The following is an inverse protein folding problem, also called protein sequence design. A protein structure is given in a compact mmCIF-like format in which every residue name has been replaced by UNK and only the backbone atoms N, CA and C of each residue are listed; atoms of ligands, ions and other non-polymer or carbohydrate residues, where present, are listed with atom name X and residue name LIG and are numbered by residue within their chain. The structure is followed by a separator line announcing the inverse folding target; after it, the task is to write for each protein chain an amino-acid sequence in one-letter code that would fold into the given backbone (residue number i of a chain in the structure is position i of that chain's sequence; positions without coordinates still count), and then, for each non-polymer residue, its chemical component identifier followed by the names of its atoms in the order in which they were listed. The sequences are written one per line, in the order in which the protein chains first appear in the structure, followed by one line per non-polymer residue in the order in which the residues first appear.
data_IF_369342362436
#
_entry.id   IF_369342362436
#
_cell.length_a   1.000
_cell.length_b   1.000
_cell.length_c   1.000
_cell.angle_alpha   90.00
_cell.angle_beta   90.00
_cell.angle_gamma   90.00
#
_symmetry.space_group_name_H-M   'P 1'
#
loop_
_entity.id
_entity.type
_entity.pdbx_description
1 polymer ?
#
# COMPACT_ATOMS: atom_id res chain seq x y z
N UNK A 1 15.44 -1.57 -14.32
CA UNK A 1 14.32 -1.49 -12.82
C UNK A 1 12.95 -1.97 -13.18
N UNK A 2 12.36 -1.23 -14.73
CA UNK A 2 10.47 -2.04 -14.76
C UNK A 2 10.76 -3.45 -14.39
N UNK A 3 11.00 -4.32 -15.75
CA UNK A 3 11.51 -5.60 -15.66
C UNK A 3 12.63 -6.35 -14.63
N UNK A 4 12.97 -5.63 -14.21
CA UNK A 4 13.86 -6.33 -12.69
C UNK A 4 12.42 -6.47 -11.39
N UNK A 5 11.17 -5.28 -11.17
CA UNK A 5 10.82 -5.64 -10.30
C UNK A 5 9.25 -6.63 -11.13
N UNK A 6 8.83 -5.92 -12.40
CA UNK A 6 7.48 -6.30 -12.66
C UNK A 6 7.77 -7.65 -13.69
N UNK A 7 6.55 -7.90 -13.75
CA UNK A 7 6.68 -8.74 -16.03
C UNK A 7 6.47 -7.63 -17.17
N UNK A 8 6.49 -8.13 -18.33
CA UNK A 8 6.38 -6.62 -19.02
C UNK A 8 4.95 -6.88 -19.30
N UNK A 9 4.57 -5.31 -19.41
CA UNK A 9 3.01 -4.61 -19.32
C UNK A 9 2.58 -5.29 -20.76
N UNK A 10 0.94 -5.66 -20.92
CA UNK A 10 0.49 -6.15 -21.74
C UNK A 10 0.52 -5.23 -22.68
N UNK A 11 -0.04 -4.01 -22.44
CA UNK A 11 -0.51 -2.70 -23.10
C UNK A 11 0.52 -1.33 -22.87
N UNK A 12 0.35 -0.50 -22.91
CA UNK A 12 0.49 1.18 -22.68
C UNK A 12 -0.25 1.46 -21.53
N UNK A 13 -1.35 0.81 -21.21
CA UNK A 13 -2.25 1.48 -20.32
C UNK A 13 -1.39 0.61 -18.63
N UNK A 14 -1.33 -0.15 -18.74
CA UNK A 14 -0.22 -1.14 -17.94
C UNK A 14 1.38 -0.38 -18.13
N UNK A 15 1.95 -0.12 -19.10
CA UNK A 15 2.91 0.57 -18.92
C UNK A 15 2.57 1.72 -18.03
N UNK A 16 2.17 3.00 -18.46
CA UNK A 16 1.84 3.81 -17.32
C UNK A 16 1.78 3.40 -15.72
N UNK A 17 0.67 2.76 -15.56
CA UNK A 17 0.61 2.15 -14.35
C UNK A 17 1.59 1.78 -13.70
N UNK A 18 2.52 0.38 -13.86
CA UNK A 18 3.51 -0.23 -13.66
C UNK A 18 4.68 0.99 -13.28
N UNK A 19 4.54 1.89 -14.13
CA UNK A 19 5.56 3.17 -14.30
C UNK A 19 5.79 3.97 -12.80
N UNK A 20 4.36 4.69 -12.69
CA UNK A 20 4.03 5.30 -11.44
C UNK A 20 4.15 3.85 -9.79
N UNK A 21 3.66 3.02 -10.07
CA UNK A 21 3.90 1.83 -8.96
C UNK A 21 5.46 1.95 -8.49
N UNK A 22 5.95 1.89 -9.75
CA UNK A 22 7.75 1.52 -9.49
C UNK A 22 8.10 2.56 -8.77
N UNK A 23 7.85 3.63 -9.28
CA UNK A 23 8.47 5.21 -8.66
C UNK A 23 7.78 5.36 -6.99
N UNK A 24 6.70 5.09 -6.92
CA UNK A 24 5.92 4.65 -5.37
C UNK A 24 7.28 3.81 -4.55
N UNK A 25 6.87 2.69 -4.89
CA UNK A 25 7.77 1.66 -4.39
C UNK A 25 9.47 2.44 -3.91
N UNK A 26 9.87 2.53 -4.84
CA UNK A 26 11.29 2.67 -4.93
C UNK A 26 11.85 3.98 -3.87
N UNK A 27 10.75 5.31 -3.92
CA UNK A 27 10.51 6.23 -2.81
C UNK A 27 10.50 5.77 -1.54
N UNK A 28 9.11 4.97 -1.56
CA UNK A 28 8.79 4.31 -0.16
C UNK A 28 10.11 3.37 0.79
N UNK A 29 10.63 2.75 -0.16
CA UNK A 29 11.55 2.00 0.45
C UNK A 29 13.00 2.77 0.63
N UNK A 30 13.10 3.98 0.13
CA UNK A 30 13.89 5.00 0.52
C UNK A 30 13.71 5.73 2.17
N UNK A 31 12.62 6.11 1.80
CA UNK A 31 11.72 7.04 3.32
C UNK A 31 11.88 6.48 4.42
N UNK A 32 11.00 5.21 4.11
CA UNK A 32 10.59 4.03 5.37
C UNK A 32 12.46 3.88 6.15
N UNK A 33 13.15 3.50 5.13
CA UNK A 33 14.43 3.43 5.85
C UNK A 33 14.99 4.35 6.33
N UNK A 34 14.99 5.83 6.10
CA UNK A 34 15.68 7.03 6.86
C UNK A 34 14.77 7.35 7.74
N UNK A 35 13.30 7.21 7.79
CA UNK A 35 13.42 7.58 8.79
C UNK A 35 13.06 6.58 10.39
N UNK A 36 13.26 5.14 9.50
CA UNK A 36 14.18 4.39 10.63
C UNK A 36 15.09 4.52 11.19
N UNK A 37 16.35 5.44 10.41
CA UNK A 37 17.46 5.14 10.95
C UNK A 37 17.17 7.06 11.31
N UNK A 38 16.42 7.53 11.98
CA UNK A 38 16.06 9.25 13.07
C UNK A 38 17.15 9.37 13.21
N UNK A 39 18.62 8.57 13.98
CA UNK A 39 19.34 9.15 14.85
C UNK A 39 20.50 9.43 13.32
N UNK A 40 20.33 8.70 12.35
CA UNK A 40 21.56 9.49 11.46
C UNK A 40 21.04 10.37 10.54
N UNK A 41 19.73 10.19 9.87
CA UNK A 41 18.37 11.11 9.16
C UNK A 41 17.80 11.72 9.67
N UNK A 42 17.84 13.53 9.90
CA UNK A 42 16.74 13.79 10.20
C UNK A 42 15.65 14.79 9.31
N UNK A 43 15.53 14.24 8.34
CA UNK A 43 14.52 15.13 6.87
C UNK A 43 14.98 14.15 5.67
N UNK A 44 13.34 14.41 4.71
CA UNK A 44 13.80 13.73 3.66
C UNK A 44 12.81 14.65 2.87
N UNK A 45 13.26 14.80 1.56
CA UNK A 45 12.66 15.94 0.58
C UNK A 45 12.72 15.24 -0.97
N UNK A 46 11.88 14.26 -1.30
CA UNK A 46 12.00 13.41 -2.69
C UNK A 46 11.42 14.52 -3.43
N UNK A 47 12.35 14.78 -4.97
CA UNK A 47 12.50 15.21 -6.40
C UNK A 47 11.18 14.33 -6.72
N UNK A 48 10.51 14.55 -7.43
CA UNK A 48 9.89 16.32 -7.37
C UNK A 48 8.10 16.58 -6.66
N UNK A 49 7.72 17.56 -6.41
CA UNK A 49 5.89 17.06 -5.82
C UNK A 49 5.22 17.39 -6.99
N UNK A 50 5.39 18.15 -7.82
CA UNK A 50 4.50 18.85 -9.09
C UNK A 50 5.26 19.19 -10.46
N UNK A 51 4.32 19.04 -11.50
CA UNK A 51 5.03 19.49 -12.44
C UNK A 51 4.23 21.02 -13.28
N UNK A 52 4.87 21.26 -14.32
CA UNK A 52 5.01 22.85 -14.53
C UNK A 52 4.28 22.79 -16.39
N UNK A 53 3.78 21.42 -16.49
CA UNK A 53 2.86 21.07 -17.89
C UNK A 53 3.04 19.65 -17.82
N UNK A 54 2.06 18.75 -18.89
CA UNK A 54 1.69 17.78 -19.23
C UNK A 54 3.75 16.77 -19.43
N UNK A 55 4.32 15.71 -18.81
CA UNK A 55 5.30 15.74 -18.94
C UNK A 55 5.76 14.39 -18.34
N UNK A 56 6.36 13.13 -18.36
CA UNK A 56 7.34 12.54 -17.74
C UNK A 56 7.93 12.76 -16.81
N UNK A 57 7.68 12.80 -15.60
CA UNK A 57 8.84 13.37 -14.71
C UNK A 57 8.68 12.48 -13.40
N UNK A 58 9.63 12.81 -12.42
CA UNK A 58 9.57 12.74 -11.08
C UNK A 58 8.57 13.02 -9.31
N UNK A 59 7.06 13.77 -10.39
CA UNK A 59 6.19 14.45 -9.90
C UNK A 59 5.83 13.58 -9.10
N UNK A 60 5.39 13.44 -7.93
CA UNK A 60 4.39 12.64 -6.92
C UNK A 60 2.52 13.01 -7.67
N UNK A 61 2.50 14.50 -8.28
CA UNK A 61 0.97 15.12 -8.51
C UNK A 61 1.59 15.66 -9.97
N UNK A 62 0.65 15.43 -11.03
CA UNK A 62 0.70 15.87 -12.47
C UNK A 62 0.57 17.50 -12.61
N UNK A 63 0.71 18.04 -13.91
CA UNK A 63 0.04 19.21 -14.06
C UNK A 63 -1.47 19.57 -13.91
N UNK A 64 -2.06 18.53 -13.94
CA UNK A 64 -3.45 18.74 -13.68
C UNK A 64 -3.74 18.84 -12.09
N UNK A 65 -2.80 18.43 -11.71
CA UNK A 65 -2.90 17.96 -9.90
C UNK A 65 -3.69 16.59 -9.61
N UNK A 66 -3.61 15.60 -10.81
CA UNK A 66 -4.01 14.55 -10.15
C UNK A 66 -3.22 13.40 -9.56
N UNK A 67 -2.83 12.74 -8.37
CA UNK A 67 -2.66 12.34 -7.41
C UNK A 67 -1.89 11.10 -8.27
N UNK A 68 -0.59 10.86 -8.41
CA UNK A 68 -0.35 9.43 -8.72
C UNK A 68 0.00 8.61 -7.44
N UNK A 69 0.54 7.36 -8.24
CA UNK A 69 0.83 6.43 -7.08
C UNK A 69 2.09 6.70 -5.64
N UNK A 70 2.94 7.80 -6.12
CA UNK A 70 3.96 8.17 -5.27
C UNK A 70 3.06 9.24 -4.25
N UNK A 71 1.95 10.18 -4.54
CA UNK A 71 1.72 10.85 -3.79
C UNK A 71 0.90 10.19 -2.40
N UNK A 72 -0.25 9.09 -2.86
CA UNK A 72 -0.88 8.06 -1.87
C UNK A 72 0.04 7.44 -0.86
N UNK A 73 1.10 6.94 -1.49
CA UNK A 73 2.08 6.54 -0.27
C UNK A 73 3.18 7.08 -0.18
N UNK A 74 3.21 9.02 -0.68
CA UNK A 74 3.81 9.44 0.68
C UNK A 74 2.94 9.71 1.48
N UNK A 75 1.88 9.77 1.55
CA UNK A 75 0.69 10.17 2.73
C UNK A 75 0.97 9.07 3.49
N UNK A 76 1.18 7.61 3.25
CA UNK A 76 1.34 6.39 4.33
C UNK A 76 2.85 6.70 4.66
N UNK A 77 4.03 7.26 4.05
CA UNK A 77 5.49 6.64 4.39
C UNK A 77 5.80 8.29 5.43
N UNK A 78 4.78 9.24 5.45
CA UNK A 78 5.33 10.26 6.01
C UNK A 78 3.83 10.44 6.90
N UNK A 79 3.51 9.38 7.42
CA UNK A 79 2.20 9.78 8.37
C UNK A 79 2.67 9.62 9.80
N UNK A 80 2.41 10.69 10.74
CA UNK A 80 2.95 10.89 11.99
C UNK A 80 3.12 9.70 13.04
N UNK A 81 2.58 8.31 12.85
CA UNK A 81 2.70 7.02 12.97
C UNK A 81 3.18 6.57 11.51
N UNK A 82 4.33 5.80 11.69
CA UNK A 82 4.69 5.33 10.74
C UNK A 82 4.93 3.82 10.89
N UNK A 83 3.67 2.30 10.54
CA UNK A 83 4.05 1.27 10.19
C UNK A 83 4.74 0.61 9.40
N UNK A 84 6.25 0.11 9.45
CA UNK A 84 7.53 0.02 8.30
C UNK A 84 8.03 -1.03 8.42
N UNK A 85 7.62 -1.86 7.41
CA UNK A 85 9.24 -3.54 7.50
C UNK A 85 10.28 -2.89 7.48
N UNK A 86 10.56 -3.46 7.69
CA UNK A 86 12.39 -4.08 7.11
C UNK A 86 12.45 -5.26 6.66
N UNK A 87 12.27 -5.23 5.60
CA UNK A 87 12.14 -6.47 4.21
C UNK A 87 13.52 -6.96 3.88
N UNK A 88 13.92 -8.02 4.53
CA UNK A 88 15.35 -8.89 4.47
C UNK A 88 15.36 -10.24 4.56
N UNK A 89 14.63 -10.68 3.44
CA UNK A 89 13.84 -12.66 3.02
C UNK A 89 14.71 -13.19 3.72
N UNK A 90 14.23 -14.30 4.11
CA UNK A 90 13.35 -14.31 5.39
C UNK A 90 12.73 -14.20 6.26
N UNK A 91 13.49 -12.95 7.14
CA UNK A 91 13.58 -12.31 8.42
C UNK A 91 12.53 -11.13 7.61
N UNK A 92 12.11 -10.81 8.42
CA UNK A 92 10.85 -9.39 8.44
C UNK A 92 10.85 -8.61 9.65
N UNK A 93 11.49 -7.70 10.26
CA UNK A 93 11.84 -6.87 11.20
C UNK A 93 10.54 -5.49 11.30
N UNK A 94 9.76 -5.10 11.99
CA UNK A 94 8.08 -4.59 12.31
C UNK A 94 8.94 -3.39 13.04
N UNK A 95 8.47 -2.19 12.49
CA UNK A 95 8.83 -0.96 13.34
C UNK A 95 7.80 0.03 13.35
N UNK A 96 7.58 0.81 14.40
CA UNK A 96 6.77 2.03 14.80
C UNK A 96 7.34 3.19 14.93
N UNK A 97 7.82 3.56 13.73
CA UNK A 97 8.23 5.48 13.76
C UNK A 97 7.28 6.45 13.82
N UNK A 98 7.31 6.99 14.97
CA UNK A 98 6.70 8.26 15.78
C UNK A 98 7.37 9.76 15.63
N UNK A 99 6.15 10.18 15.15
CA UNK A 99 6.82 11.64 15.00
C UNK A 99 6.18 12.42 15.98
N UNK A 100 5.26 11.81 17.08
CA UNK A 100 3.99 12.54 17.56
C UNK A 100 5.29 12.89 18.91
N UNK A 101 4.55 14.37 19.84
CA UNK A 101 5.28 14.55 20.66
C UNK A 101 4.97 14.00 21.86
N UNK A 102 3.95 12.87 22.13
CA UNK A 102 3.06 12.27 23.39
C UNK A 102 3.60 10.90 23.06
N UNK A 103 3.53 9.95 24.03
CA UNK A 103 4.01 8.72 23.81
C UNK A 103 1.93 7.73 23.59
N UNK A 104 2.52 6.93 22.87
CA UNK A 104 0.87 6.49 22.63
C UNK A 104 1.01 4.98 22.66
N UNK A 105 0.06 4.48 22.68
CA UNK A 105 -0.24 2.91 22.66
C UNK A 105 -0.95 2.23 21.80
N UNK A 106 -0.89 0.79 21.32
CA UNK A 106 -1.22 0.56 19.91
C UNK A 106 -1.21 -1.31 20.39
N UNK A 107 -1.38 -2.01 19.22
CA UNK A 107 -1.34 -3.38 19.26
C UNK A 107 -0.67 -3.68 18.12
N UNK A 108 0.41 -4.14 17.38
CA UNK A 108 0.51 -4.88 16.31
C UNK A 108 0.35 -6.30 16.23
N UNK A 109 -0.29 -6.39 14.80
CA UNK A 109 -0.61 -7.52 14.99
C UNK A 109 0.25 -8.27 13.50
N UNK A 110 0.63 -9.62 13.40
CA UNK A 110 0.80 -9.46 12.36
C UNK A 110 0.86 -11.26 11.42
N UNK A 111 0.98 -11.09 10.48
CA UNK A 111 0.43 -12.74 9.92
C UNK A 111 1.40 -12.87 8.24
N UNK A 112 2.23 -14.30 8.56
CA UNK A 112 2.45 -14.78 7.38
C UNK A 112 1.31 -15.79 6.77
N UNK A 113 1.04 -15.07 5.56
CA UNK A 113 0.17 -15.86 4.61
C UNK A 113 0.28 -16.56 3.51
N UNK A 114 -0.72 -17.27 2.89
CA UNK A 114 -0.72 -17.67 1.24
C UNK A 114 -1.28 -16.77 0.84
N UNK A 115 -0.84 -15.99 -0.97
CA UNK A 115 -1.54 -15.08 -1.28
C UNK A 115 -3.11 -15.56 -1.75
N UNK A 116 -3.61 -16.42 -1.12
CA UNK A 116 -5.18 -17.41 -1.37
C UNK A 116 -5.72 -16.58 0.77
N UNK A 117 -4.74 -16.19 1.28
CA UNK A 117 -5.16 -15.84 2.48
C UNK A 117 -4.95 -16.80 3.58
N UNK A 118 -4.48 -18.35 3.36
CA UNK A 118 -4.21 -19.22 4.59
C UNK A 118 -3.09 -18.82 5.51
N UNK A 119 -3.36 -18.27 6.69
CA UNK A 119 -2.36 -18.05 7.49
C UNK A 119 -1.11 -19.55 8.36
N UNK A 120 -0.32 -19.59 7.76
CA UNK A 120 0.81 -20.26 8.41
C UNK A 120 0.94 -19.82 9.84
N UNK A 121 1.45 -18.63 10.15
CA UNK A 121 1.62 -18.17 11.27
C UNK A 121 1.09 -16.85 11.97
N UNK A 122 1.15 -16.48 12.83
CA UNK A 122 0.68 -14.57 13.07
C UNK A 122 0.73 -14.92 14.62
N UNK A 123 1.00 -13.44 15.01
CA UNK A 123 1.17 -13.07 16.18
C UNK A 123 0.47 -11.73 16.54
N UNK A 124 0.56 -11.04 18.37
CA UNK A 124 0.21 -9.77 18.23
C UNK A 124 0.89 -9.56 19.64
N UNK A 125 1.62 -8.53 19.34
CA UNK A 125 2.42 -7.92 20.23
C UNK A 125 1.61 -6.41 20.86
N UNK A 126 1.54 -5.94 22.39
CA UNK A 126 1.33 -4.51 22.48
C UNK A 126 2.69 -3.51 22.51
N UNK A 127 2.38 -2.53 21.99
CA UNK A 127 3.41 -1.85 21.52
C UNK A 127 3.29 -0.19 23.08
N UNK A 128 4.21 -0.22 23.02
CA UNK A 128 4.37 1.63 23.68
C UNK A 128 4.96 2.17 22.86
N UNK A 129 4.33 3.17 21.96
CA UNK A 129 5.19 4.22 21.19
C UNK A 129 6.00 5.23 21.63
N UNK A 130 7.08 4.84 21.90
CA UNK A 130 7.89 6.41 22.58
C UNK A 130 8.01 7.74 21.49
N UNK A 131 7.53 8.72 21.97
CA UNK A 131 7.51 10.21 21.13
C UNK A 131 8.55 10.52 20.70
N UNK A 132 8.71 11.00 18.80
CA UNK A 132 9.92 11.45 18.50
C UNK A 132 10.57 10.25 18.45
N UNK A 133 10.64 8.82 18.13
CA UNK A 133 11.44 7.67 18.41
C UNK A 133 11.12 6.59 17.12
N UNK A 134 12.03 5.68 16.82
CA UNK A 134 11.72 4.67 16.52
C UNK A 134 11.50 3.19 17.64
N UNK A 135 10.56 2.68 17.24
CA UNK A 135 10.69 1.30 18.22
C UNK A 135 10.25 0.30 17.21
N UNK A 136 11.25 -0.89 17.78
CA UNK A 136 11.51 -2.01 17.17
C UNK A 136 10.23 -2.73 17.91
N UNK A 137 9.25 -3.40 17.18
CA UNK A 137 7.67 -4.19 17.55
C UNK A 137 8.37 -5.84 17.58
N UNK A 138 9.00 -6.08 16.27
CA UNK A 138 8.78 -7.71 16.16
C UNK A 138 10.35 -8.26 15.08
N UNK A 139 10.74 -9.11 15.52
CA UNK A 139 11.96 -9.24 14.58
C UNK A 139 11.78 -10.89 14.21
N UNK A 140 11.18 -11.09 13.24
CA UNK A 140 10.57 -12.36 12.84
C UNK A 140 11.67 -13.08 11.47
N UNK A 141 12.11 -14.74 12.10
CA UNK A 141 12.47 -15.57 11.25
C UNK A 141 12.33 -16.60 10.92
N UNK A 142 11.45 -16.42 9.25
CA UNK A 142 10.66 -17.41 9.04
C UNK A 142 11.34 -18.47 7.88
N UNK A 143 12.84 -18.61 8.49
CA UNK A 143 14.09 -19.59 7.43
C UNK A 143 12.93 -21.07 7.94
N UNK A 144 12.41 -21.41 8.67
CA UNK A 144 11.79 -22.82 8.74
C UNK A 144 10.31 -22.96 7.72
N UNK A 145 9.87 -21.65 7.48
CA UNK A 145 8.17 -22.02 7.09
C UNK A 145 8.46 -21.44 5.57
N UNK A 146 9.85 -21.31 4.86
CA UNK A 146 10.22 -20.29 3.39
C UNK A 146 10.82 -21.38 3.01
N UNK A 147 10.61 -21.33 1.95
CA UNK A 147 12.05 -22.34 1.01
C UNK A 147 11.75 -21.84 -0.52
N UNK A 148 12.22 -22.23 -1.45
CA UNK A 148 11.97 -21.71 -2.86
C UNK A 148 10.86 -22.22 -3.21
N UNK A 149 10.36 -23.63 -3.54
CA UNK A 149 9.31 -24.03 -3.74
C UNK A 149 7.39 -22.71 -3.14
N UNK A 150 7.52 -22.89 -2.03
CA UNK A 150 6.52 -21.67 -1.70
C UNK A 150 6.71 -20.24 -1.51
N UNK A 151 7.75 -19.33 -1.37
CA UNK A 151 8.16 -18.00 -1.35
C UNK A 151 8.11 -16.98 -2.34
N UNK A 152 7.09 -17.83 -3.29
CA UNK A 152 6.33 -16.87 -4.82
C UNK A 152 4.85 -17.06 -4.07
N UNK A 153 4.35 -17.81 -3.14
CA UNK A 153 3.01 -17.95 -2.85
C UNK A 153 3.24 -17.33 -1.39
N UNK A 154 3.84 -16.83 -0.63
CA UNK A 154 3.85 -16.09 0.38
C UNK A 154 3.61 -15.04 0.67
N UNK A 155 3.05 -14.30 1.69
CA UNK A 155 3.07 -12.28 2.09
C UNK A 155 2.78 -12.62 3.23
N UNK A 156 3.88 -11.47 3.91
CA UNK A 156 3.88 -11.14 5.33
C UNK A 156 3.24 -9.90 5.34
N UNK A 157 1.84 -10.05 6.58
CA UNK A 157 0.94 -8.78 6.57
C UNK A 157 1.46 -7.92 8.29
N UNK A 158 1.61 -7.08 7.97
CA UNK A 158 1.60 -6.40 9.57
C UNK A 158 0.61 -4.92 9.41
N UNK A 159 -0.01 -4.74 10.66
CA UNK A 159 -0.95 -3.90 10.92
C UNK A 159 -0.78 -3.31 12.02
N UNK A 160 -1.28 -1.78 12.64
CA UNK A 160 -1.03 -1.12 13.57
C UNK A 160 -2.46 -0.84 13.96
N UNK A 161 -2.75 -1.51 15.31
CA UNK A 161 -4.18 -0.89 16.01
C UNK A 161 -4.13 -0.48 16.71
N UNK A 162 -5.08 1.03 16.80
CA UNK A 162 -5.14 1.65 18.22
C UNK A 162 -6.95 1.90 18.46
N UNK A 163 -7.31 2.12 19.55
CA UNK A 163 -8.24 2.31 19.57
C UNK A 163 -10.02 0.88 18.89
N UNK A 164 -8.82 -0.04 18.85
CA UNK A 164 -10.20 -1.00 18.17
C UNK A 164 -10.23 -0.79 16.24
N UNK A 165 -9.40 0.25 15.66
CA UNK A 165 -9.30 0.77 14.53
C UNK A 165 -8.11 0.42 13.73
N UNK A 166 -8.05 0.16 12.64
CA UNK A 166 -6.96 -0.16 12.07
C UNK A 166 -6.39 0.73 11.99
N UNK A 167 -5.09 1.50 11.84
CA UNK A 167 -4.34 2.56 11.73
C UNK A 167 -3.60 2.81 10.40
N UNK A 168 -2.76 1.42 10.00
CA UNK A 168 -2.38 1.04 9.74
C UNK A 168 -2.01 -0.27 9.14
N UNK A 169 -1.15 -0.61 7.76
CA UNK A 169 -0.82 -1.45 7.15
C UNK A 169 -0.09 -1.54 6.19
N UNK A 170 0.71 -2.79 6.37
CA UNK A 170 2.35 -2.80 5.30
C UNK A 170 1.82 -4.26 5.23
N UNK A 171 3.19 -4.31 4.20
CA UNK A 171 2.95 -5.82 3.26
C UNK A 171 4.26 -6.25 2.69
N UNK A 172 4.68 -7.34 3.32
CA UNK A 172 6.36 -7.54 2.63
C UNK A 172 6.42 -9.02 2.12
N UNK A 173 7.32 -9.43 1.40
CA UNK A 173 7.05 -10.45 0.11
C UNK A 173 8.76 -10.89 0.30
N UNK A 174 8.67 -12.53 -0.16
CA UNK A 174 9.54 -13.33 -0.11
C UNK A 174 10.20 -13.45 -1.65
N UNK A 175 9.68 -12.91 -2.63
CA UNK A 175 10.27 -13.12 -4.23
C UNK A 175 9.62 -11.32 -4.55
N UNK A 176 10.57 -10.95 -5.56
CA UNK A 176 10.33 -9.90 -6.53
C UNK A 176 8.74 -10.21 -7.38
N UNK A 177 8.09 -9.08 -7.31
CA UNK A 177 7.03 -8.96 -7.63
C UNK A 177 6.51 -9.83 -8.83
N UNK A 178 7.24 -9.70 -9.69
CA UNK A 178 7.13 -10.54 -11.30
C UNK A 178 7.26 -12.16 -10.82
N UNK A 179 7.84 -12.30 -10.15
CA UNK A 179 8.08 -13.84 -9.38
C UNK A 179 6.65 -14.33 -8.34
N UNK A 180 5.90 -13.62 -8.09
CA UNK A 180 5.17 -13.98 -7.22
C UNK A 180 4.22 -14.58 -8.32
N UNK A 181 3.91 -15.68 -7.65
CA UNK A 181 2.42 -16.86 -7.82
C UNK A 181 0.83 -15.64 -8.05
N UNK A 182 0.98 -14.56 -8.22
CA UNK A 182 -0.23 -13.73 -8.03
C UNK A 182 -1.28 -14.24 -8.62
N UNK A 183 -2.38 -14.33 -8.20
CA UNK A 183 -3.97 -15.40 -8.62
C UNK A 183 -4.60 -13.93 -9.21
N UNK A 184 -5.46 -14.31 -9.70
CA UNK A 184 -7.08 -13.42 -10.14
C UNK A 184 -7.45 -12.91 -9.15
N UNK A 185 -7.47 -11.83 -8.45
CA UNK A 185 -7.76 -11.12 -6.95
C UNK A 185 -9.28 -11.20 -7.29
N UNK A 186 -10.36 -11.62 -8.30
CA UNK A 186 -11.31 -11.16 -8.11
C UNK A 186 -12.12 -9.98 -6.90
N UNK A 187 -11.60 -8.59 -7.15
CA UNK A 187 -12.07 -7.65 -6.23
C UNK A 187 -13.36 -7.45 -6.60
N UNK A 188 -14.32 -7.34 -5.28
CA UNK A 188 -15.61 -6.82 -5.28
C UNK A 188 -15.73 -5.63 -5.07
N UNK A 189 -16.02 -5.04 -5.57
CA UNK A 189 -16.21 -3.60 -4.90
C UNK A 189 -18.45 -3.28 -4.54
N UNK A 190 -18.89 -3.02 -3.21
CA UNK A 190 -19.79 -2.56 -2.92
C UNK A 190 -19.85 -0.88 -2.50
N UNK A 191 -20.04 0.09 -3.65
CA UNK A 191 -20.47 0.94 -3.58
C UNK A 191 -22.01 1.39 -2.31
N UNK A 192 -21.81 2.79 -2.23
CA UNK A 192 -22.77 3.40 -1.52
C UNK A 192 -22.63 4.86 -1.35
N UNK A 193 -23.32 5.83 -1.13
CA UNK A 193 -23.33 7.23 -1.20
C UNK A 193 -23.68 7.76 0.14
N UNK A 194 -22.74 8.50 0.97
CA UNK A 194 -22.83 8.96 1.81
C UNK A 194 -22.58 10.70 1.97
N UNK A 195 -23.91 11.87 1.86
CA UNK A 195 -24.13 12.75 1.50
C UNK A 195 -23.23 12.93 0.13
N UNK A 196 -21.99 13.85 -0.08
CA UNK A 196 -21.47 14.28 -1.20
C UNK A 196 -20.21 13.16 -1.54
N UNK A 197 -20.00 12.46 -1.06
CA UNK A 197 -19.43 10.92 -0.78
C UNK A 197 -19.69 9.41 -1.47
N UNK A 198 -19.42 8.89 -2.30
CA UNK A 198 -18.66 7.72 -2.79
C UNK A 198 -18.22 7.28 -1.19
N UNK A 199 -18.61 6.22 -0.89
CA UNK A 199 -17.99 4.95 -0.01
C UNK A 199 -17.98 3.63 -0.38
N UNK A 200 -16.58 3.23 -1.12
CA UNK A 200 -16.47 2.19 -1.67
C UNK A 200 -15.78 0.88 -0.75
N UNK A 201 -16.09 -0.21 -1.15
CA UNK A 201 -15.98 -1.43 0.50
C UNK A 201 -14.93 -2.18 -0.55
N UNK A 202 -14.19 -2.48 -0.51
CA UNK A 202 -13.51 -3.49 -1.79
C UNK A 202 -13.31 -5.08 -0.91
N UNK A 203 -13.27 -5.65 -1.48
CA UNK A 203 -12.85 -7.86 -0.99
C UNK A 203 -12.18 -8.00 -2.19
N UNK A 204 -10.94 -8.57 -1.61
CA UNK A 204 -10.19 -9.42 -2.37
C UNK A 204 -10.22 -10.98 -2.54
N UNK A 205 -10.71 -12.04 -3.06
CA UNK A 205 -11.01 -13.39 -2.73
C UNK A 205 -8.91 -13.80 -2.57
N UNK A 206 -8.33 -13.28 -3.39
CA UNK A 206 -6.87 -13.49 -3.00
C UNK A 206 -6.25 -11.89 -2.96
N UNK A 207 -4.98 -12.10 -3.07
CA UNK A 207 -4.22 -10.36 -2.94
C UNK A 207 -4.41 -9.44 -4.10
N UNK A 208 -4.89 -8.72 -3.12
CA UNK A 208 -4.98 -7.95 -4.68
C UNK A 208 -3.56 -6.94 -4.54
N UNK A 209 -2.54 -7.06 -5.45
CA UNK A 209 -1.41 -5.94 -5.17
C UNK A 209 -1.58 -4.67 -5.75
N UNK A 210 -1.19 -3.69 -4.87
CA UNK A 210 -1.30 -2.26 -5.79
C UNK A 210 -2.21 -1.62 -6.71
N UNK A 211 -3.34 -1.85 -5.80
CA UNK A 211 -4.88 -1.73 -6.21
C UNK A 211 -5.26 -0.17 -6.54
N UNK A 212 -5.43 -0.17 -7.80
CA UNK A 212 -5.63 1.47 -8.48
C UNK A 212 -7.39 1.77 -8.60
N UNK A 213 -7.95 2.78 -8.07
CA UNK A 213 -8.69 3.24 -8.10
C UNK A 213 -8.76 3.97 -9.12
N UNK A 214 -10.22 4.25 -10.03
CA UNK A 214 -10.83 5.27 -10.73
C UNK A 214 -11.48 5.98 -11.09
N UNK A 215 -11.94 6.72 -12.12
CA UNK A 215 -13.54 6.93 -12.35
C UNK A 215 -13.43 6.93 -14.04
N UNK A 216 -14.00 6.51 -14.88
CA UNK A 216 -14.28 7.36 -16.23
C UNK A 216 -15.33 7.93 -16.77
N UNK A 217 -14.07 9.39 -16.98
CA UNK A 217 -15.06 10.74 -16.74
C UNK A 217 -14.96 11.52 -16.17
N UNK A 218 -14.29 10.96 -14.68
CA UNK A 218 -13.89 12.40 -13.63
C UNK A 218 -12.51 12.35 -13.22
N UNK A 219 -11.99 13.11 -12.70
CA UNK A 219 -10.71 13.23 -11.69
C UNK A 219 -11.34 13.13 -10.61
N UNK A 220 -10.80 12.08 -9.63
CA UNK A 220 -11.49 11.95 -8.57
C UNK A 220 -10.22 11.98 -7.31
N UNK A 221 -9.93 12.60 -6.35
CA UNK A 221 -9.17 12.05 -5.14
C UNK A 221 -9.50 11.08 -4.53
N UNK A 222 -9.05 10.12 -3.81
CA UNK A 222 -9.39 8.73 -3.29
C UNK A 222 -8.81 9.23 -1.94
N UNK A 223 -9.79 8.83 -0.53
CA UNK A 223 -9.16 8.26 0.72
C UNK A 223 -7.75 7.47 0.52
N UNK A 224 -7.92 6.78 -0.09
CA UNK A 224 -6.31 5.55 0.05
C UNK A 224 -6.89 5.35 -1.68
N UNK A 225 -5.65 5.15 -2.27
CA UNK A 225 -5.52 4.74 -4.06
C UNK A 225 -3.55 3.92 -3.92
N UNK A 226 -3.89 3.06 -4.53
CA UNK A 226 -2.14 2.01 -4.84
C UNK A 226 -1.72 1.68 -3.42
N UNK A 227 -2.71 0.79 -2.77
CA UNK A 227 -2.39 -0.16 -1.60
C UNK A 227 -2.67 -2.09 -2.15
N UNK A 228 -2.11 -2.43 -1.17
CA UNK A 228 -2.34 -3.78 -1.37
C UNK A 228 -3.78 -4.12 -0.34
N UNK A 229 -4.38 -4.96 -0.83
CA UNK A 229 -5.41 -5.88 -0.29
C UNK A 229 -5.01 -7.15 -0.20
N UNK A 230 -5.02 -7.15 1.24
CA UNK A 230 -4.54 -8.74 1.28
C UNK A 230 -6.39 -9.94 1.58
N UNK A 231 -5.89 -11.04 0.87
CA UNK A 231 -6.85 -11.93 0.74
C UNK A 231 -8.04 -12.29 1.91
N UNK A 232 -9.04 -12.03 1.45
CA UNK A 232 -10.47 -11.62 2.06
C UNK A 232 -10.73 -10.48 3.18
N UNK A 233 -9.25 -9.54 3.41
CA UNK A 233 -9.67 -8.52 3.87
C UNK A 233 -10.26 -7.27 3.07
N UNK A 234 -10.64 -6.40 4.13
CA UNK A 234 -12.02 -5.43 3.74
C UNK A 234 -10.93 -4.07 3.45
N UNK A 235 -10.76 -3.28 2.63
CA UNK A 235 -10.71 -1.70 2.49
C UNK A 235 -11.72 -0.88 1.84
N UNK A 236 -11.69 0.35 3.44
CA UNK A 236 -13.01 1.26 2.70
C UNK A 236 -12.40 2.56 2.22
N UNK A 237 -12.52 2.57 1.17
CA UNK A 237 -12.27 3.89 0.16
C UNK A 237 -12.91 4.91 0.17
N UNK A 238 -13.15 6.22 0.40
CA UNK A 238 -14.04 7.23 -0.18
C UNK A 238 -13.45 8.27 -1.38
N UNK A 239 -14.26 8.96 -2.04
CA UNK A 239 -13.89 9.70 -2.43
C UNK A 239 -15.12 11.02 -2.88
N UNK A 240 -14.92 12.20 -3.08
CA UNK A 240 -16.00 13.15 -3.51
C UNK A 240 -16.85 12.19 -5.09
N UNK A 241 -18.04 12.27 -4.97
CA UNK A 241 -18.71 11.85 -5.48
C UNK A 241 -19.37 13.32 -6.85
N UNK A 242 -18.43 12.86 -8.02
CA UNK A 242 -18.25 13.72 -9.15
C UNK A 242 -19.51 14.76 -8.93
N UNK A 243 -19.52 15.99 -9.43
CA UNK A 243 -20.65 17.09 -9.63
C UNK A 243 -21.81 16.58 -10.45
N UNK A 244 -23.08 16.59 -10.30
CA UNK A 244 -23.95 15.85 -11.02
C UNK A 244 -24.01 14.56 -11.12
N UNK A 245 -23.41 13.67 -10.64
CA UNK A 245 -23.62 12.25 -10.72
C UNK A 245 -24.29 11.86 -9.80
N UNK A 246 -25.21 10.46 -9.92
CA UNK A 246 -25.88 9.66 -8.89
C UNK A 246 -24.98 8.31 -8.76
N UNK A 247 -25.32 7.36 -7.86
CA UNK A 247 -24.45 6.06 -7.38
C UNK A 247 -23.98 5.25 -8.68
N UNK A 248 -25.33 4.91 -9.25
CA UNK A 248 -25.65 4.05 -10.75
C UNK A 248 -24.31 4.43 -11.49
N UNK A 249 -24.69 5.76 -11.80
CA UNK A 249 -23.18 6.70 -12.82
C UNK A 249 -21.40 6.37 -11.92
N UNK A 250 -21.31 6.64 -10.88
CA UNK A 250 -20.24 5.95 -10.49
C UNK A 250 -19.78 5.02 -9.99
N UNK A 251 -20.69 3.52 -9.90
CA UNK A 251 -20.30 2.33 -10.32
C UNK A 251 -20.48 1.99 -11.56
N UNK A 252 -20.55 2.31 -12.41
CA UNK A 252 -20.51 2.20 -13.89
C UNK A 252 -18.93 2.81 -14.36
N UNK A 253 -18.76 4.01 -13.82
CA UNK A 253 -17.73 4.38 -13.87
C UNK A 253 -16.55 3.82 -12.97
N UNK A 254 -16.60 3.51 -12.17
CA UNK A 254 -15.95 2.77 -11.32
C UNK A 254 -14.77 1.76 -12.49
N UNK A 255 -13.55 1.98 -11.91
CA UNK A 255 -12.35 0.64 -12.55
C UNK A 255 -11.09 0.47 -11.38
N UNK A 256 -11.27 -0.71 -11.10
CA UNK A 256 -9.89 -1.33 -10.31
C UNK A 256 -9.38 -2.17 -10.89
N UNK A 257 -8.03 -1.68 -10.85
CA UNK A 257 -6.91 -2.48 -11.13
C UNK A 257 -6.07 -2.92 -10.26
N UNK A 258 -5.18 -4.12 -10.81
CA UNK A 258 -4.18 -4.57 -9.63
C UNK A 258 -2.95 -4.34 -10.27
N UNK A 259 -1.66 -5.28 -9.60
CA UNK A 259 -0.35 -5.92 -10.26
C UNK A 259 -0.83 -7.04 -11.63
N UNK A 260 -2.00 -7.67 -11.23
CA UNK A 260 -2.25 -8.97 -11.83
C UNK A 260 -2.70 -8.20 -13.02
N UNK A 261 -3.57 -7.38 -13.08
CA UNK A 261 -4.25 -7.33 -14.23
C UNK A 261 -3.20 -6.25 -15.01
N UNK A 262 -1.75 -6.17 -14.88
CA UNK A 262 -0.89 -5.55 -15.55
C UNK A 262 -0.42 -6.51 -17.06
N UNK A 263 -0.16 -7.87 -16.97
CA UNK A 263 0.55 -8.86 -17.46
C UNK A 263 -0.30 -9.83 -18.48
#
# INVERSE_FOLDING_TARGET
QMLDTFRLPKDFGSLVYLSMVLQAEGIRYGVEHWRRARERVAGTLYWQLNDCWPVASWSSLDYFGRWKALHYVARRFFAPLLLSIEDAPPRQSVFITSDRLETETGIVRWSLETLAGDVLDSGEESVNIAPLATTAVANLDFTRQINDDNRRNLVFVAELWQDGHQVARQTAYFAPTKHLQLMAPQVTAVCRTEGDQLVINLTGRSLARLVELSLIGADGVFSDNYFDLPAGQTAVVTCALPSSWGLSQAEAALRIRSVYDSF
#
